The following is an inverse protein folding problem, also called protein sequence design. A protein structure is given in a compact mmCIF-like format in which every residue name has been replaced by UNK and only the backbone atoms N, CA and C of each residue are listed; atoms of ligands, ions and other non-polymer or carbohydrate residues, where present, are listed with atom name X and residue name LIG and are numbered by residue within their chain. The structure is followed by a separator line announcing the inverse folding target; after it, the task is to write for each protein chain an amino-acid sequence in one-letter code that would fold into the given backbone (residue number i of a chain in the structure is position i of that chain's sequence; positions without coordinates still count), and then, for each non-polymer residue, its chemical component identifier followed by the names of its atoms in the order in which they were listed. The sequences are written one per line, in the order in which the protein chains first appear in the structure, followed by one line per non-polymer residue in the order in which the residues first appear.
data_IF_167250624782
#
_entry.id   IF_167250624782
#
_cell.length_a   1.000
_cell.length_b   1.000
_cell.length_c   1.000
_cell.angle_alpha   90.00
_cell.angle_beta   90.00
_cell.angle_gamma   90.00
#
_symmetry.space_group_name_H-M   'P 1'
#
loop_
_entity.id
_entity.type
_entity.pdbx_description
1 polymer ?
#
# COMPACT_ATOMS: atom_id res chain seq x y z
N UNK A 1 -11.00 -0.34 20.71
CA UNK A 1 -11.31 0.02 19.35
C UNK A 1 -12.28 -1.10 18.63
N UNK A 2 -12.98 -0.15 17.95
CA UNK A 2 -14.42 -0.92 17.56
C UNK A 2 -13.79 -1.19 16.05
N UNK A 3 -14.40 -2.59 15.74
CA UNK A 3 -14.69 -3.40 14.60
C UNK A 3 -15.54 -2.93 14.08
N UNK A 4 -16.32 -3.14 14.72
CA UNK A 4 -17.89 -2.41 13.74
C UNK A 4 -18.45 -1.25 14.01
N UNK A 5 -19.17 -0.83 13.53
CA UNK A 5 -19.59 0.38 13.44
C UNK A 5 -21.05 0.32 14.01
N UNK A 6 -21.93 -0.03 13.05
CA UNK A 6 -23.44 -0.54 13.12
C UNK A 6 -23.74 -1.99 12.30
N UNK A 7 -24.98 -2.38 12.45
CA UNK A 7 -26.02 -3.44 11.63
C UNK A 7 -26.79 -2.98 11.02
N UNK A 8 -26.43 -3.56 9.32
CA UNK A 8 -27.64 -3.18 8.22
C UNK A 8 -28.19 -4.86 8.76
N UNK A 9 -29.69 -4.83 9.66
CA UNK A 9 -29.64 -6.47 9.70
C UNK A 9 -28.96 -7.19 9.93
N UNK A 10 -28.65 -8.65 9.65
CA UNK A 10 -27.25 -9.12 10.04
C UNK A 10 -26.07 -9.03 9.74
N UNK A 11 -25.98 -7.77 7.99
CA UNK A 11 -24.81 -7.64 7.94
C UNK A 11 -23.74 -6.49 8.69
N UNK A 12 -22.58 -7.50 9.27
CA UNK A 12 -22.10 -6.08 9.72
C UNK A 12 -21.50 -5.10 8.91
N UNK A 13 -21.24 -3.87 9.28
CA UNK A 13 -20.42 -2.78 8.71
C UNK A 13 -19.60 -2.35 9.42
N UNK A 14 -18.24 -2.73 8.42
CA UNK A 14 -17.01 -2.72 9.67
C UNK A 14 -16.19 -1.58 9.22
N UNK A 15 -15.54 -1.35 10.82
CA UNK A 15 -14.77 0.19 10.42
C UNK A 15 -13.22 0.21 9.71
N UNK A 16 -12.68 -1.09 9.76
CA UNK A 16 -11.70 -0.68 8.39
C UNK A 16 -12.20 -0.80 7.45
N UNK A 17 -13.59 -1.01 6.78
CA UNK A 17 -13.70 -1.34 5.62
C UNK A 17 -13.98 0.82 5.25
N UNK A 18 -14.25 1.06 5.84
CA UNK A 18 -15.02 2.95 6.06
C UNK A 18 -13.57 3.38 5.92
N UNK A 19 -12.61 3.20 7.08
CA UNK A 19 -11.19 3.69 7.09
C UNK A 19 -10.23 3.09 5.63
N UNK A 20 -10.54 2.00 4.86
CA UNK A 20 -9.70 1.77 3.79
C UNK A 20 -10.30 2.82 2.53
N UNK A 21 -11.78 2.71 2.37
CA UNK A 21 -12.29 3.54 1.75
C UNK A 21 -11.66 5.29 2.29
N UNK A 22 -11.85 5.80 2.90
CA UNK A 22 -11.21 6.58 3.15
C UNK A 22 -9.36 6.87 2.83
N UNK A 23 -8.95 5.86 2.79
CA UNK A 23 -7.47 5.72 2.33
C UNK A 23 -7.51 5.99 0.89
N UNK A 24 -8.34 5.60 0.39
CA UNK A 24 -8.31 5.48 -1.35
C UNK A 24 -8.84 7.09 -1.44
N UNK A 25 -9.85 7.22 -0.95
CA UNK A 25 -10.26 9.11 -1.25
C UNK A 25 -9.63 9.68 -1.03
N UNK A 26 -8.51 9.61 0.05
CA UNK A 26 -7.98 10.61 0.53
C UNK A 26 -6.10 10.85 0.00
N UNK A 27 -6.01 9.34 -0.64
CA UNK A 27 -4.97 9.42 -2.22
C UNK A 27 -5.42 9.89 -3.28
N UNK A 28 -7.04 9.19 -3.87
CA UNK A 28 -7.04 10.13 -4.87
C UNK A 28 -7.56 11.96 -5.17
N UNK A 29 -7.89 12.35 -3.64
CA UNK A 29 -7.68 14.17 -3.29
C UNK A 29 -6.45 14.61 -3.53
N UNK A 30 -5.50 13.88 -3.24
CA UNK A 30 -3.96 14.42 -2.63
C UNK A 30 -3.39 14.39 -4.48
N UNK A 31 -3.69 13.28 -4.87
CA UNK A 31 -3.28 13.11 -6.48
C UNK A 31 -3.50 13.41 -7.37
N UNK A 32 -4.59 13.99 -7.21
CA UNK A 32 -6.29 15.25 -8.34
C UNK A 32 -5.56 16.41 -7.81
N UNK A 33 -5.21 16.91 -6.92
CA UNK A 33 -4.58 18.24 -5.73
C UNK A 33 -3.55 18.63 -6.71
N UNK A 34 -2.30 17.23 -6.65
CA UNK A 34 -0.92 17.33 -6.92
C UNK A 34 -0.73 17.60 -8.58
N UNK A 35 -1.65 16.91 -9.28
CA UNK A 35 -1.61 16.78 -10.91
C UNK A 35 -2.19 17.83 -11.20
N UNK A 36 -3.12 18.64 -10.71
CA UNK A 36 -3.48 19.89 -10.90
C UNK A 36 -2.86 21.04 -11.16
N UNK A 37 -2.07 20.89 -9.47
CA UNK A 37 -1.45 22.29 -9.55
C UNK A 37 0.10 21.99 -10.54
N UNK A 38 0.48 20.80 -10.84
CA UNK A 38 1.16 20.05 -11.96
C UNK A 38 0.93 21.06 -13.08
N UNK A 39 0.10 21.30 -13.97
CA UNK A 39 -0.51 21.39 -15.25
C UNK A 39 -0.43 21.00 -16.54
N UNK A 40 0.19 19.92 -16.21
CA UNK A 40 0.07 18.69 -17.59
C UNK A 40 -1.35 18.17 -17.65
N UNK A 41 -2.81 18.57 -17.54
CA UNK A 41 -4.10 18.30 -17.32
C UNK A 41 -3.94 16.94 -16.94
N UNK A 42 -3.02 16.47 -16.35
CA UNK A 42 -3.36 14.49 -16.11
C UNK A 42 -4.70 14.65 -14.61
N UNK A 43 -4.96 15.25 -14.35
CA UNK A 43 -5.64 15.12 -13.00
C UNK A 43 -7.03 14.84 -13.37
N UNK A 44 -7.82 15.30 -14.49
CA UNK A 44 -8.63 14.62 -15.17
C UNK A 44 -8.55 12.78 -15.29
N UNK A 45 -7.72 12.31 -15.20
CA UNK A 45 -7.61 10.51 -15.25
C UNK A 45 -7.31 10.03 -13.78
N UNK A 46 -7.04 10.75 -12.68
CA UNK A 46 -7.01 10.29 -11.45
C UNK A 46 -8.35 9.51 -10.97
N UNK A 47 -9.41 10.14 -11.15
CA UNK A 47 -10.54 8.67 -10.62
C UNK A 47 -10.67 7.79 -11.54
N UNK A 48 -10.77 7.66 -13.43
CA UNK A 48 -10.40 6.69 -13.55
C UNK A 48 -9.31 5.82 -13.66
N UNK A 49 -8.14 6.06 -13.34
CA UNK A 49 -6.64 5.59 -13.10
C UNK A 49 -7.31 4.76 -12.17
N UNK A 50 -7.95 5.41 -10.80
CA UNK A 50 -7.90 4.77 -9.58
C UNK A 50 -8.78 3.59 -9.53
N UNK A 51 -10.03 3.53 -10.45
CA UNK A 51 -10.62 2.47 -10.38
C UNK A 51 -10.37 1.82 -11.36
N UNK A 52 -9.92 1.65 -12.32
CA UNK A 52 -9.02 0.71 -13.54
C UNK A 52 -8.19 -0.19 -12.37
N UNK A 53 -6.99 0.42 -11.26
CA UNK A 53 -5.97 -0.20 -10.58
C UNK A 53 -6.67 -0.86 -9.60
N UNK A 54 -8.12 -0.16 -8.94
CA UNK A 54 -8.28 -0.88 -7.58
C UNK A 54 -9.32 -2.33 -8.07
N UNK A 55 -10.11 -1.98 -9.55
CA UNK A 55 -10.64 -3.27 -9.91
C UNK A 55 -9.73 -4.62 -10.48
N UNK A 56 -8.80 -3.92 -10.98
CA UNK A 56 -7.71 -4.87 -11.21
C UNK A 56 -6.67 -5.29 -10.02
N UNK A 57 -6.86 -4.68 -8.80
CA UNK A 57 -6.47 -5.02 -8.04
C UNK A 57 -7.08 -6.07 -7.07
N UNK A 58 -8.10 -5.72 -7.25
CA UNK A 58 -9.42 -7.09 -6.74
C UNK A 58 -8.85 -8.25 -7.66
N UNK A 59 -9.08 -8.05 -8.95
CA UNK A 59 -9.17 -8.97 -9.60
C UNK A 59 -7.94 -9.97 -9.27
N UNK A 60 -6.93 -9.45 -9.63
CA UNK A 60 -5.48 -10.28 -9.01
C UNK A 60 -5.15 -10.33 -8.05
N UNK A 61 -5.56 -9.24 -6.63
CA UNK A 61 -4.95 -10.26 -5.12
C UNK A 61 -6.46 -11.54 -5.48
N UNK A 62 -7.47 -11.46 -6.10
CA UNK A 62 -8.00 -12.98 -5.81
C UNK A 62 -7.67 -14.15 -6.31
N UNK A 63 -7.09 -13.72 -8.23
CA UNK A 63 -6.74 -15.09 -8.71
C UNK A 63 -5.29 -15.08 -8.25
N UNK A 64 -4.15 -14.34 -7.41
CA UNK A 64 -3.43 -14.58 -7.02
C UNK A 64 -3.16 -15.90 -5.64
N UNK A 65 -4.14 -15.61 -4.58
CA UNK A 65 -4.88 -16.20 -3.59
C UNK A 65 -5.53 -17.90 -4.08
N UNK A 66 -6.13 -17.98 -4.67
CA UNK A 66 -6.58 -19.09 -5.91
C UNK A 66 -5.51 -19.91 -6.43
N UNK A 67 -4.85 -19.08 -7.29
CA UNK A 67 -3.50 -20.28 -7.71
C UNK A 67 -2.54 -20.70 -6.62
N UNK A 68 -2.05 -19.43 -6.15
CA UNK A 68 -0.80 -19.90 -5.38
C UNK A 68 -0.63 -20.46 -4.19
N UNK A 69 -1.75 -19.77 -3.14
CA UNK A 69 -2.11 -20.40 -2.21
C UNK A 69 -3.18 -21.62 -2.10
N UNK A 70 -4.58 -21.54 -2.67
CA UNK A 70 -5.19 -22.34 -2.28
C UNK A 70 -5.73 -23.37 -3.51
N UNK A 71 -5.06 -23.45 -4.99
CA UNK A 71 -5.33 -24.03 -5.67
C UNK A 71 -5.75 -25.85 -5.43
N UNK A 72 -5.30 -26.40 -4.80
CA UNK A 72 -5.81 -27.44 -4.41
C UNK A 72 -7.25 -27.62 -3.57
N UNK A 73 -8.13 -26.58 -3.17
CA UNK A 73 -9.66 -26.13 -2.72
C UNK A 73 -10.35 -25.45 -4.52
N UNK A 74 -9.51 -24.94 -4.78
CA UNK A 74 -10.29 -24.04 -6.29
C UNK A 74 -10.60 -25.02 -7.09
N UNK A 75 -9.38 -26.19 -7.53
CA UNK A 75 -9.44 -27.01 -8.63
C UNK A 75 -10.74 -27.73 -8.62
N UNK A 76 -11.22 -27.94 -7.75
CA UNK A 76 -12.91 -28.45 -7.22
C UNK A 76 -13.94 -27.80 -6.97
N UNK A 77 -13.93 -26.88 -7.05
CA UNK A 77 -14.78 -25.37 -6.58
C UNK A 77 -14.50 -24.41 -7.36
N UNK A 78 -14.47 -24.37 -8.97
CA UNK A 78 -14.24 -23.02 -9.98
C UNK A 78 -15.16 -21.94 -9.77
N UNK A 79 -16.41 -22.40 -9.34
CA UNK A 79 -17.34 -21.26 -9.09
C UNK A 79 -17.19 -20.57 -8.12
N UNK A 80 -16.87 -20.60 -7.27
CA UNK A 80 -15.96 -19.69 -6.14
C UNK A 80 -14.82 -19.20 -5.83
N UNK A 81 -14.53 -19.08 -7.03
CA UNK A 81 -13.46 -17.85 -7.79
C UNK A 81 -13.61 -16.44 -7.56
N UNK A 82 -14.92 -16.65 -8.11
CA UNK A 82 -15.45 -14.46 -7.88
C UNK A 82 -15.71 -14.47 -6.72
N UNK A 83 -16.20 -15.24 -5.76
CA UNK A 83 -16.67 -14.66 -4.10
C UNK A 83 -15.76 -14.18 -3.35
N UNK A 84 -15.19 -13.00 -3.41
CA UNK A 84 -14.40 -11.95 -3.20
C UNK A 84 -14.82 -11.54 -1.80
N UNK A 85 -16.29 -11.81 -1.56
CA UNK A 85 -16.75 -11.69 -0.12
C UNK A 85 -16.50 -13.03 0.85
N UNK A 86 -16.24 -13.77 0.86
CA UNK A 86 -15.49 -14.94 1.46
C UNK A 86 -13.57 -14.69 1.94
N UNK A 87 -13.47 -13.82 1.87
CA UNK A 87 -12.14 -13.52 2.03
C UNK A 87 -11.30 -14.05 0.80
N UNK A 88 -10.11 -14.10 1.00
CA UNK A 88 -9.03 -14.76 0.27
C UNK A 88 -8.93 -13.67 -0.62
N UNK A 89 -7.62 -12.93 -0.41
CA UNK A 89 -6.92 -11.98 -1.03
C UNK A 89 -5.50 -11.95 -0.96
N UNK A 90 -4.46 -12.36 -1.98
CA UNK A 90 -3.81 -11.85 -1.76
C UNK A 90 -2.54 -10.54 -2.63
N UNK A 91 -1.98 -9.88 -1.00
CA UNK A 91 -1.51 -8.39 -1.39
C UNK A 91 -0.73 -8.70 -2.81
N UNK A 92 -0.01 -10.08 -3.34
CA UNK A 92 0.72 -9.63 -4.13
C UNK A 92 0.07 -9.34 -5.50
N UNK A 93 -0.73 -10.28 -5.58
CA UNK A 93 -1.50 -10.38 -6.67
C UNK A 93 -2.27 -8.67 -7.10
N UNK A 94 -2.66 -8.23 -5.83
CA UNK A 94 -3.48 -6.94 -6.20
C UNK A 94 -1.98 -6.05 -6.69
N UNK A 95 -1.38 -5.54 -6.11
CA UNK A 95 0.27 -4.93 -6.46
C UNK A 95 0.28 -5.42 -7.71
N UNK A 96 0.50 -6.02 -7.96
CA UNK A 96 1.23 -6.49 -9.65
C UNK A 96 0.00 -6.27 -10.78
N UNK A 97 -1.48 -6.88 -10.33
CA UNK A 97 -2.08 -6.48 -11.79
C UNK A 97 -2.81 -4.96 -11.35
N UNK A 98 -2.39 -4.41 -10.44
CA UNK A 98 -2.60 -2.66 -10.34
C UNK A 98 -1.91 -2.47 -10.80
N UNK A 99 -0.02 -2.31 -10.66
CA UNK A 99 0.61 -1.83 -11.42
C UNK A 99 0.83 -2.29 -13.29
N UNK A 100 0.56 -3.64 -13.49
CA UNK A 100 0.00 -3.59 -14.71
C UNK A 100 -0.92 -2.45 -15.84
N UNK A 101 -2.13 -2.58 -14.57
CA UNK A 101 -3.24 -1.84 -15.26
C UNK A 101 -2.89 -0.53 -14.74
N UNK A 102 -2.17 -0.12 -14.25
CA UNK A 102 -2.02 1.58 -14.35
C UNK A 102 -0.44 2.24 -15.82
N UNK A 103 0.44 0.85 -15.99
CA UNK A 103 0.77 1.21 -16.66
C UNK A 103 0.05 0.96 -18.25
N UNK A 104 -0.74 0.42 -18.56
CA UNK A 104 -1.68 -0.14 -19.32
C UNK A 104 -2.52 1.06 -19.86
N UNK A 105 -2.97 1.46 -18.81
CA UNK A 105 -3.96 2.95 -18.73
C UNK A 105 -2.72 4.09 -19.10
N UNK A 106 -2.08 4.17 -18.56
CA UNK A 106 -0.86 4.99 -18.83
C UNK A 106 -0.67 5.47 -20.57
N UNK A 107 0.07 4.14 -20.78
CA UNK A 107 -0.02 3.91 -22.29
C UNK A 107 -0.78 4.18 -23.22
N UNK A 108 -2.22 3.62 -22.49
CA UNK A 108 -3.42 4.45 -23.63
C UNK A 108 -3.66 5.43 -23.99
N UNK A 109 -3.42 6.21 -22.93
CA UNK A 109 -3.76 7.76 -22.67
C UNK A 109 -2.51 8.31 -23.40
N UNK A 110 -1.58 7.41 -23.75
CA UNK A 110 -0.07 8.46 -24.34
C UNK A 110 0.31 9.66 -22.74
N UNK A 111 0.15 8.98 -21.47
CA UNK A 111 1.04 9.96 -20.57
C UNK A 111 2.74 9.38 -20.27
N UNK A 112 3.03 9.97 -19.73
CA UNK A 112 4.46 9.65 -19.13
C UNK A 112 3.97 8.89 -17.59
N UNK A 113 4.74 7.63 -17.80
CA UNK A 113 4.44 6.75 -17.02
C UNK A 113 4.79 6.84 -15.64
N UNK A 114 6.48 7.67 -15.61
CA UNK A 114 7.46 7.96 -14.90
C UNK A 114 7.04 9.33 -14.65
N UNK A 115 6.52 9.92 -15.26
CA UNK A 115 6.41 11.45 -14.10
C UNK A 115 5.16 11.32 -13.91
N UNK A 116 4.10 10.54 -14.54
CA UNK A 116 3.17 9.91 -13.75
C UNK A 116 2.57 9.63 -12.16
N UNK A 117 3.87 8.40 -12.12
CA UNK A 117 3.95 8.07 -11.05
C UNK A 117 4.35 8.59 -9.89
N UNK A 118 5.67 9.67 -10.31
CA UNK A 118 6.14 10.36 -9.77
C UNK A 118 5.01 11.37 -8.88
N UNK A 119 4.10 11.96 -9.63
CA UNK A 119 3.17 12.65 -9.44
C UNK A 119 2.21 12.25 -8.28
N UNK A 120 2.01 10.83 -8.50
CA UNK A 120 1.49 9.96 -7.85
C UNK A 120 1.99 9.08 -6.39
N UNK A 121 2.99 8.98 -6.40
CA UNK A 121 3.74 8.75 -5.32
C UNK A 121 3.07 8.99 -3.70
N UNK A 122 3.48 10.32 -3.51
CA UNK A 122 3.18 11.11 -2.33
C UNK A 122 1.77 10.93 -1.72
N UNK A 123 0.98 10.60 -3.08
CA UNK A 123 -0.57 10.32 -2.38
C UNK A 123 -1.28 8.82 -2.20
N UNK A 124 0.18 8.08 -2.90
CA UNK A 124 0.12 6.45 -2.79
C UNK A 124 0.20 6.29 -1.28
N UNK A 125 1.42 6.93 -0.64
CA UNK A 125 1.58 6.78 0.42
C UNK A 125 1.14 7.55 1.78
N UNK A 126 0.36 8.51 1.38
CA UNK A 126 -0.46 8.76 2.03
C UNK A 126 -2.17 8.15 2.53
N UNK A 127 -2.38 7.49 1.40
CA UNK A 127 -3.73 6.47 1.22
C UNK A 127 -3.28 5.24 1.97
N UNK A 128 -1.61 4.98 2.00
CA UNK A 128 -1.37 3.38 3.21
C UNK A 128 -1.34 4.03 4.06
N UNK A 129 -0.77 5.16 4.47
CA UNK A 129 -1.02 5.51 6.24
C UNK A 129 -2.62 5.41 6.63
N UNK A 130 -2.94 6.14 5.93
CA UNK A 130 -5.14 5.61 6.41
C UNK A 130 -5.35 4.23 6.48
N UNK A 131 -4.71 3.64 5.53
CA UNK A 131 -5.14 2.32 5.30
C UNK A 131 -4.25 1.92 6.58
N UNK A 132 -3.24 2.48 7.49
CA UNK A 132 -2.79 1.47 8.77
C UNK A 132 -3.92 1.66 9.74
N UNK A 133 -4.50 2.79 9.77
CA UNK A 133 -5.40 3.14 10.93
C UNK A 133 -7.11 1.72 10.31
N UNK A 134 -7.20 1.52 9.62
CA UNK A 134 -7.95 0.01 9.21
C UNK A 134 -7.80 -1.12 10.20
N UNK A 135 -6.26 -1.28 9.19
CA UNK A 135 -5.77 -2.52 10.22
C UNK A 135 -5.86 -2.42 11.74
N UNK A 136 -5.13 -1.27 12.32
CA UNK A 136 -5.49 -1.27 14.01
C UNK A 136 -6.56 -1.54 14.30
N UNK A 137 -7.58 -0.81 13.85
CA UNK A 137 -9.05 -0.92 13.98
C UNK A 137 -9.78 -2.20 13.69
N UNK A 138 -8.89 -3.12 12.93
CA UNK A 138 -9.56 -4.74 12.66
C UNK A 138 -8.42 -5.33 13.60
N UNK A 139 -7.68 -5.08 13.83
CA UNK A 139 -6.46 -5.80 15.00
C UNK A 139 -5.79 -7.15 13.88
N UNK A 140 -5.46 -7.11 12.66
CA UNK A 140 -4.59 -7.93 12.02
C UNK A 140 -3.10 -7.69 11.45
N UNK A 141 -3.03 -6.49 12.09
CA UNK A 141 -1.23 -6.37 11.46
C UNK A 141 -0.35 -5.62 12.62
N UNK A 142 -0.62 -6.44 13.72
CA UNK A 142 -0.41 -6.29 15.02
C UNK A 142 1.43 -7.03 15.48
N UNK A 143 1.99 -6.50 16.14
CA UNK A 143 3.04 -6.27 16.85
C UNK A 143 3.33 -7.38 17.68
N UNK A 144 4.24 -8.53 18.20
CA UNK A 144 4.94 -9.13 18.85
C UNK A 144 4.52 -8.65 20.45
N UNK A 145 4.60 -9.39 20.93
CA UNK A 145 4.27 -8.68 22.83
C UNK A 145 5.27 -8.19 23.45
N UNK A 146 5.19 -7.02 23.83
CA UNK A 146 6.26 -6.48 24.23
C UNK A 146 7.42 -6.79 25.38
N UNK A 147 7.00 -7.90 26.18
CA UNK A 147 7.09 -8.46 27.44
C UNK A 147 7.19 -7.19 28.74
N UNK A 148 6.38 -6.29 28.67
CA UNK A 148 6.15 -5.57 29.78
C UNK A 148 4.73 -5.07 29.55
N UNK A 149 4.59 -3.65 30.23
CA UNK A 149 3.35 -2.82 30.27
C UNK A 149 3.18 -1.81 29.95
N UNK A 150 3.86 -1.94 28.18
CA UNK A 150 4.02 -1.15 27.43
C UNK A 150 3.21 -1.32 25.88
N UNK A 151 2.28 -0.86 25.12
CA UNK A 151 1.56 -1.55 23.74
C UNK A 151 0.28 -1.57 23.79
N UNK A 152 -0.17 -2.20 22.76
CA UNK A 152 -1.58 -1.82 22.72
C UNK A 152 -2.25 -3.42 22.92
N UNK A 153 -2.97 -3.25 23.87
CA UNK A 153 -3.95 -4.24 24.17
C UNK A 153 -5.52 -4.23 23.26
N UNK A 154 -5.41 -5.42 22.68
CA UNK A 154 -6.28 -5.51 21.39
C UNK A 154 -7.60 -6.02 22.28
N UNK A 155 -8.89 -6.18 21.89
CA UNK A 155 -10.19 -6.89 22.13
C UNK A 155 -10.12 -8.03 21.83
N UNK A 156 -10.81 -8.79 22.65
CA UNK A 156 -10.95 -10.56 22.36
C UNK A 156 -11.73 -10.81 21.04
N UNK A 157 -12.46 -9.98 20.31
CA UNK A 157 -13.09 -10.10 19.13
C UNK A 157 -11.74 -9.98 18.24
N UNK A 158 -10.73 -9.82 18.46
CA UNK A 158 -9.25 -9.82 17.47
C UNK A 158 -8.83 -10.37 17.07
N UNK A 159 -8.07 -10.80 15.77
CA UNK A 159 -6.83 -11.68 15.49
C UNK A 159 -5.60 -11.65 16.55
N UNK A 160 -5.42 -10.62 16.87
CA UNK A 160 -4.53 -10.36 17.64
C UNK A 160 -4.82 -10.78 18.97
N UNK A 161 -5.76 -10.72 19.67
CA UNK A 161 -6.09 -11.22 21.17
C UNK A 161 -6.26 -13.06 20.83
N UNK A 162 -6.35 -13.59 19.54
CA UNK A 162 -6.55 -14.71 19.80
C UNK A 162 -5.47 -15.53 19.30
N UNK A 163 -4.06 -14.60 19.04
CA UNK A 163 -3.13 -14.78 18.60
C UNK A 163 -2.42 -14.92 20.28
N UNK A 164 -2.16 -13.96 20.58
CA UNK A 164 -1.52 -13.34 22.02
C UNK A 164 -1.94 -13.36 23.45
N UNK A 165 -3.83 -13.60 23.30
CA UNK A 165 -4.38 -12.96 24.38
C UNK A 165 -4.25 -11.79 25.03
N UNK A 166 -4.84 -11.53 26.27
CA UNK A 166 -4.73 -10.17 27.12
C UNK A 166 -3.13 -9.73 27.65
N UNK A 167 -2.35 -9.41 26.28
CA UNK A 167 -1.24 -8.71 26.76
C UNK A 167 -0.58 -7.52 25.84
N UNK A 168 0.12 -6.73 26.37
CA UNK A 168 0.49 -5.79 25.56
C UNK A 168 0.83 -6.00 24.45
N UNK A 169 0.79 -5.52 23.01
CA UNK A 169 1.91 -5.94 21.86
C UNK A 169 2.11 -4.53 21.56
N UNK A 170 3.38 -4.57 20.18
CA UNK A 170 3.87 -3.34 19.98
C UNK A 170 3.37 -2.88 18.78
N UNK A 171 2.58 -1.47 18.70
CA UNK A 171 2.18 -0.21 17.84
C UNK A 171 2.50 -0.47 16.48
N UNK A 172 2.80 -1.72 16.47
CA UNK A 172 3.98 -1.55 14.88
C UNK A 172 3.10 -1.30 13.70
N UNK A 173 1.34 -1.34 13.70
CA UNK A 173 0.73 -0.22 12.66
C UNK A 173 0.47 0.62 12.86
N UNK A 174 0.65 1.53 13.73
CA UNK A 174 1.04 2.81 14.09
C UNK A 174 1.85 3.46 14.05
N UNK A 175 2.86 2.98 14.22
CA UNK A 175 4.57 3.30 13.66
C UNK A 175 4.63 3.05 12.23
N UNK A 176 3.71 2.34 11.51
CA UNK A 176 4.05 2.41 10.18
C UNK A 176 2.83 3.44 9.67
N UNK A 177 1.70 3.85 10.42
CA UNK A 177 0.60 4.68 9.66
C UNK A 177 1.55 5.96 9.43
N UNK A 178 2.53 6.03 11.05
CA UNK A 178 3.52 7.64 11.09
C UNK A 178 4.71 7.79 10.56
N UNK A 179 5.26 6.61 9.88
CA UNK A 179 6.73 6.47 9.29
C UNK A 179 5.35 6.88 7.48
N UNK A 180 4.91 6.30 7.33
CA UNK A 180 3.90 6.51 5.40
C UNK A 180 3.96 8.07 5.88
N UNK A 181 3.40 8.58 6.90
CA UNK A 181 3.30 10.26 7.21
C UNK A 181 4.85 11.11 7.14
N UNK A 182 5.92 10.51 7.15
CA UNK A 182 7.04 11.26 7.30
C UNK A 182 7.31 10.61 5.72
N UNK A 183 7.11 9.50 5.20
CA UNK A 183 7.65 9.01 3.95
C UNK A 183 6.56 10.40 2.79
N UNK A 184 5.08 10.49 3.18
CA UNK A 184 4.84 11.63 2.59
C UNK A 184 5.01 12.50 2.48
N UNK A 185 5.85 13.59 3.74
CA UNK A 185 6.14 15.05 3.68
C UNK A 185 7.73 14.64 3.15
N UNK A 186 8.27 14.07 3.02
CA UNK A 186 9.74 13.68 2.81
C UNK A 186 9.73 13.93 0.77
N UNK A 187 8.64 13.21 0.41
CA UNK A 187 8.58 12.90 -1.30
C UNK A 187 7.84 14.51 -1.52
N UNK A 188 7.24 15.12 -0.71
CA UNK A 188 6.28 16.84 -0.89
C UNK A 188 7.99 17.20 -1.35
N UNK A 189 8.39 17.09 0.12
CA UNK A 189 9.64 18.14 0.11
C UNK A 189 10.54 18.02 -1.53
N UNK A 190 11.03 16.99 -1.17
CA UNK A 190 12.23 16.16 -2.71
C UNK A 190 11.20 16.67 -4.00
N UNK A 191 10.00 16.67 -4.19
CA UNK A 191 9.31 16.96 -5.73
C UNK A 191 9.10 17.95 -6.03
N UNK A 192 9.70 19.15 -4.80
CA UNK A 192 9.57 20.56 -4.92
C UNK A 192 10.93 21.28 -5.80
N UNK A 193 11.86 20.21 -5.66
CA UNK A 193 13.26 20.91 -6.11
C UNK A 193 12.85 20.01 -7.52
N UNK A 194 14.21 20.43 -8.54
CA UNK A 194 14.02 20.10 -9.65
C UNK A 194 15.04 18.55 -9.18
N UNK A 195 14.21 17.56 -10.30
CA UNK A 195 14.51 15.99 -10.09
C UNK A 195 14.53 15.38 -11.62
N UNK A 196 15.00 13.93 -11.76
CA UNK A 196 14.35 13.49 -12.66
C UNK A 196 13.07 13.02 -12.58
N UNK A 197 12.49 12.61 -13.85
CA UNK A 197 11.80 11.65 -13.81
C UNK A 197 12.11 9.92 -13.41
N UNK A 198 11.11 9.68 -12.59
CA UNK A 198 10.97 8.74 -11.67
C UNK A 198 11.57 7.96 -10.62
N UNK A 199 12.11 9.32 -10.12
CA UNK A 199 13.33 9.50 -9.28
C UNK A 199 12.32 9.95 -7.56
N UNK A 200 10.74 9.97 -7.82
CA UNK A 200 10.63 10.27 -6.78
C UNK A 200 9.55 9.41 -6.13
N UNK A 201 9.20 8.40 -7.30
CA UNK A 201 8.62 6.89 -7.17
C UNK A 201 9.35 6.15 -6.69
N UNK A 202 10.76 6.12 -7.29
CA UNK A 202 11.88 5.18 -6.85
C UNK A 202 12.56 5.02 -5.18
N UNK A 203 12.36 6.86 -4.50
CA UNK A 203 12.66 6.98 -3.50
C UNK A 203 11.50 7.05 -2.16
N UNK A 204 9.75 6.84 -3.16
CA UNK A 204 9.06 6.45 -2.42
C UNK A 204 8.98 4.47 -1.96
N UNK A 205 9.33 3.82 -3.30
CA UNK A 205 9.53 2.75 -3.05
C UNK A 205 10.64 2.37 -2.09
N UNK A 206 11.82 2.80 -2.14
CA UNK A 206 13.14 2.76 -1.01
C UNK A 206 12.85 2.76 0.45
N UNK A 207 12.23 4.56 0.53
CA UNK A 207 11.57 4.87 1.55
C UNK A 207 10.81 4.01 2.42
N UNK A 208 10.04 3.12 2.13
CA UNK A 208 9.00 2.28 2.17
C UNK A 208 9.81 0.92 2.66
N UNK A 209 10.36 0.51 1.73
CA UNK A 209 10.98 -0.58 1.84
C UNK A 209 12.08 -0.41 3.08
N UNK A 210 12.57 0.23 3.77
CA UNK A 210 13.57 0.84 4.28
C UNK A 210 12.96 0.44 5.79
N UNK A 211 11.63 1.07 6.02
CA UNK A 211 10.22 1.58 7.03
C UNK A 211 9.79 0.07 7.23
N UNK A 212 9.43 -0.71 6.42
CA UNK A 212 9.00 -2.02 6.10
C UNK A 212 9.97 -2.70 7.23
N UNK A 213 11.63 -2.93 6.10
CA UNK A 213 12.45 -3.84 7.16
C UNK A 213 12.62 -3.45 7.95
N UNK A 214 12.78 -2.66 8.90
CA UNK A 214 12.23 -2.05 10.08
C UNK A 214 11.56 -2.71 11.11
N UNK A 215 10.07 -1.72 10.71
CA UNK A 215 9.05 -2.75 11.65
C UNK A 215 8.68 -3.92 11.50
N UNK A 216 9.05 -4.71 10.46
CA UNK A 216 9.40 -6.43 10.49
C UNK A 216 9.56 -6.96 11.48
N UNK A 217 10.81 -5.90 12.24
CA UNK A 217 11.56 -7.40 13.20
C UNK A 217 10.37 -6.99 15.17
N UNK A 218 9.24 -6.18 14.98
CA UNK A 218 8.34 -5.87 15.40
C UNK A 218 7.12 -6.56 15.41
N UNK A 219 7.09 -6.93 14.22
CA UNK A 219 5.81 -7.98 13.72
C UNK A 219 5.64 -8.84 14.52
N UNK A 220 4.52 -9.24 14.90
CA UNK A 220 4.69 -10.67 15.56
C UNK A 220 3.83 -11.78 14.26
N UNK A 221 3.36 -11.30 13.46
CA UNK A 221 2.40 -12.17 12.11
C UNK A 221 2.77 -13.55 11.52
N UNK A 222 4.07 -13.83 11.79
CA UNK A 222 4.99 -14.49 11.09
C UNK A 222 6.21 -15.81 11.03
N UNK A 223 5.82 -16.72 11.31
CA UNK A 223 7.01 -17.74 12.04
C UNK A 223 8.21 -18.38 10.49
N UNK A 224 7.85 -18.74 9.63
CA UNK A 224 8.68 -18.64 8.13
C UNK A 224 9.80 -17.96 8.22
N UNK A 225 10.94 -18.12 8.65
CA UNK A 225 12.46 -17.24 8.30
C UNK A 225 12.90 -18.26 6.71
N UNK A 226 13.10 -16.97 6.17
CA UNK A 226 13.61 -17.85 4.80
C UNK A 226 15.03 -17.09 4.74
N UNK A 227 16.13 -17.81 4.91
CA UNK A 227 17.71 -17.44 5.25
C UNK A 227 17.75 -16.56 6.88
N UNK A 228 16.67 -16.72 7.51
CA UNK A 228 16.90 -16.04 8.83
C UNK A 228 16.02 -14.50 8.64
N UNK A 229 15.81 -14.45 7.44
CA UNK A 229 14.69 -13.22 7.42
C UNK A 229 13.32 -13.57 7.33
N UNK A 230 12.14 -12.66 7.41
CA UNK A 230 10.67 -12.76 7.59
C UNK A 230 10.67 -12.64 6.06
N UNK A 231 9.40 -13.09 5.76
CA UNK A 231 9.06 -12.94 4.02
C UNK A 231 9.11 -11.65 3.69
N UNK A 232 8.89 -10.46 4.45
CA UNK A 232 8.50 -9.60 3.96
C UNK A 232 9.60 -8.10 4.48
N UNK A 233 11.01 -8.96 5.19
CA UNK A 233 12.10 -8.32 4.63
C UNK A 233 13.12 -8.42 3.65
N UNK A 234 12.57 -9.72 3.44
CA UNK A 234 13.26 -10.41 1.88
C UNK A 234 12.78 -9.45 0.64
N UNK A 235 11.51 -9.18 0.73
CA UNK A 235 10.58 -8.34 -0.11
C UNK A 235 11.29 -6.83 -0.33
N UNK A 236 11.61 -6.53 0.78
CA UNK A 236 11.65 -4.86 1.29
C UNK A 236 13.12 -4.84 0.71
N UNK A 237 13.94 -5.36 1.36
CA UNK A 237 15.60 -5.88 0.26
C UNK A 237 15.44 -5.72 -1.04
N UNK A 238 15.10 -6.39 -1.98
CA UNK A 238 14.78 -6.95 -3.14
C UNK A 238 14.17 -5.69 -3.95
N UNK A 239 12.91 -4.84 -3.06
CA UNK A 239 12.22 -3.33 -3.66
C UNK A 239 13.14 -2.56 -3.66
N UNK A 240 14.27 -2.54 -2.56
CA UNK A 240 15.19 -1.45 -2.28
C UNK A 240 16.37 -1.44 -3.50
N UNK A 241 16.58 -2.84 -3.41
CA UNK A 241 18.34 -2.63 -4.80
C UNK A 241 17.00 -2.45 -5.93
N UNK A 242 16.56 -3.00 -6.51
CA UNK A 242 15.83 -2.50 -7.47
C UNK A 242 15.62 -1.07 -7.47
N UNK A 243 14.84 -0.69 -7.05
CA UNK A 243 14.56 0.53 -6.69
C UNK A 243 15.77 1.85 -6.41
N UNK A 244 16.66 1.28 -5.68
CA UNK A 244 18.15 2.19 -5.82
C UNK A 244 19.23 2.14 -7.00
N UNK A 245 18.83 0.82 -8.12
CA UNK A 245 19.81 0.93 -9.13
C UNK A 245 18.85 1.88 -10.59
N UNK A 246 17.61 1.45 -9.89
CA UNK A 246 16.67 2.65 -11.38
C UNK A 246 17.02 4.07 -10.78
N UNK A 247 16.91 4.42 -9.39
CA UNK A 247 17.21 6.17 -9.19
C UNK A 247 18.27 6.12 -9.61
N UNK A 248 19.59 5.01 -9.70
CA UNK A 248 21.05 5.59 -9.93
C UNK A 248 21.27 5.71 -11.92
N UNK A 249 20.45 4.60 -12.48
CA UNK A 249 20.35 4.84 -13.67
C UNK A 249 19.86 6.17 -14.25
N UNK A 250 18.41 6.45 -13.56
CA UNK A 250 17.47 7.54 -13.99
C UNK A 250 18.63 8.98 -13.30
N UNK A 251 19.56 9.20 -12.68
CA UNK A 251 20.28 10.12 -11.79
C UNK A 251 21.32 10.35 -13.11
N UNK A 252 21.61 9.39 -14.08
CA UNK A 252 22.60 9.27 -15.14
C UNK A 252 22.44 9.41 -16.21
N UNK A 253 20.87 9.03 -16.80
CA UNK A 253 20.65 8.75 -17.96
C UNK A 253 19.00 9.47 -18.15
N UNK A 254 18.77 9.93 -17.31
CA UNK A 254 17.15 9.97 -16.47
C UNK A 254 17.13 11.89 -17.59
N UNK A 255 16.00 11.83 -18.26
CA UNK A 255 15.43 13.68 -18.61
C UNK A 255 15.28 14.15 -16.99
N UNK A 256 15.00 15.62 -17.12
CA UNK A 256 14.47 16.07 -15.94
C UNK A 256 13.07 15.99 -16.36
N UNK A 257 12.65 16.13 -14.96
CA UNK A 257 10.69 16.56 -14.91
C UNK A 257 10.63 17.83 -15.45
N UNK A 258 10.55 18.51 -16.63
CA UNK A 258 10.30 19.62 -16.71
C UNK A 258 8.84 20.16 -16.77
N UNK A 259 8.72 20.18 -15.46
CA UNK A 259 6.75 19.93 -15.76
C UNK A 259 7.11 21.70 -15.68
N UNK A 260 6.74 22.49 -17.24
CA UNK A 260 6.32 23.75 -17.74
C UNK A 260 7.20 24.48 -16.45
N UNK A 261 8.33 24.76 -16.01
CA UNK A 261 9.38 25.88 -15.77
C UNK A 261 9.17 26.85 -16.57
N UNK A 262 8.31 26.92 -17.81
CA UNK A 262 8.16 28.28 -18.48
C UNK A 262 6.49 28.80 -19.07
N UNK A 263 6.02 28.65 -17.66
CA UNK A 263 4.68 30.14 -17.42
C UNK A 263 4.80 30.69 -16.13
N UNK A 264 5.87 31.29 -16.17
CA UNK A 264 6.06 32.75 -15.44
C UNK A 264 7.19 33.54 -15.95
#
# INVERSE_FOLDING_TARGET
MHQYLFFIGSFPIRAYGLLFMLGIISAGITGYYIMKRDGRGWHVHIFDFTMYCGLSGIVGGRLWDVFFFDWAYYHNHLTEIPYVWQGGMAIQGGLLFGAIAGILYTKYHHIDTWAFADLLAPAIILGQSVGRMANLMNGDAFGHPTGGNFGIVYPDTTLAYHTYGNQPLWPAEVWEGQGDILIFVLLLFYSAFPHKKGQVFCLYVMLYAIERFFLEFLRGDYVNLTLGLKSAQMTSVIAFAIALIAFIILQWKGSRDTGDAMQK
#
